data_IF_786794846674
#
_entry.id   IF_786794846674
#
_cell.length_a   1.000
_cell.length_b   1.000
_cell.length_c   1.000
_cell.angle_alpha   90.00
_cell.angle_beta   90.00
_cell.angle_gamma   90.00
#
_symmetry.space_group_name_H-M   'P 1'
#
loop_
_entity.id
_entity.type
_entity.pdbx_description
1 polymer ?
#
# COMPACT_ATOMS: atom_id res chain seq x y z
N UNK A 1 -9.47 4.93 -19.02
CA UNK A 1 -8.07 4.17 -18.97
C UNK A 1 -7.27 4.51 -18.63
N UNK A 2 -6.84 5.28 -19.48
CA UNK A 2 -5.16 6.06 -19.46
C UNK A 2 -4.95 6.25 -17.76
N UNK A 3 -6.07 7.21 -17.30
CA UNK A 3 -5.81 7.89 -15.73
C UNK A 3 -5.75 6.54 -14.78
N UNK A 4 -6.60 5.54 -14.60
CA UNK A 4 -6.43 4.17 -13.74
C UNK A 4 -4.80 3.78 -14.40
N UNK A 5 -4.52 3.53 -15.16
CA UNK A 5 -3.14 2.82 -15.42
C UNK A 5 -2.29 4.01 -15.04
N UNK A 6 -2.32 5.46 -15.34
CA UNK A 6 -0.99 5.93 -14.45
C UNK A 6 -1.25 6.05 -13.36
N UNK A 7 -2.48 6.04 -12.53
CA UNK A 7 -2.62 6.28 -10.95
C UNK A 7 -2.10 4.78 -10.46
N UNK A 8 -2.27 3.57 -11.07
CA UNK A 8 -1.77 1.93 -10.55
C UNK A 8 -0.27 2.32 -10.96
N UNK A 9 0.11 2.57 -12.30
CA UNK A 9 1.46 2.80 -12.37
C UNK A 9 2.13 3.75 -11.47
N UNK A 10 1.62 4.85 -10.83
CA UNK A 10 2.34 5.34 -10.09
C UNK A 10 2.19 4.98 -8.35
N UNK A 11 1.40 3.89 -8.23
CA UNK A 11 1.44 3.13 -6.96
C UNK A 11 2.56 2.22 -7.02
N UNK A 12 2.44 1.11 -8.51
CA UNK A 12 3.29 0.57 -8.46
C UNK A 12 4.94 0.87 -8.13
N UNK A 13 5.29 2.25 -8.79
CA UNK A 13 6.92 3.10 -8.58
C UNK A 13 6.68 3.42 -6.99
N UNK A 14 5.77 4.18 -6.34
CA UNK A 14 6.20 4.31 -5.07
C UNK A 14 6.33 3.31 -4.02
N UNK A 15 5.81 2.45 -4.57
CA UNK A 15 5.42 0.48 -3.52
C UNK A 15 7.33 0.40 -4.04
N UNK A 16 7.70 0.54 -5.08
CA UNK A 16 9.17 -0.27 -5.31
C UNK A 16 10.11 0.47 -4.26
N UNK A 17 9.87 1.76 -4.50
CA UNK A 17 10.16 2.75 -3.40
C UNK A 17 10.65 2.75 -2.19
N UNK A 18 8.98 2.50 -1.46
CA UNK A 18 9.30 1.88 -0.08
C UNK A 18 9.86 0.74 -0.29
N UNK A 19 9.85 -0.25 -0.80
CA UNK A 19 10.32 -1.41 -0.86
C UNK A 19 12.17 -1.66 -0.64
N UNK A 20 12.63 -0.68 -1.67
CA UNK A 20 14.13 -0.32 -1.65
C UNK A 20 14.47 0.25 -0.69
N UNK A 21 13.68 1.61 0.15
CA UNK A 21 14.05 2.06 1.55
C UNK A 21 13.96 0.97 2.22
N UNK A 22 13.17 0.40 3.15
CA UNK A 22 12.36 -0.65 4.22
C UNK A 22 13.84 -1.68 3.72
N UNK A 23 13.94 -2.17 2.44
CA UNK A 23 14.94 -3.60 2.30
C UNK A 23 16.17 -3.30 3.26
N UNK A 24 16.70 -2.16 3.09
CA UNK A 24 17.95 -1.54 4.24
C UNK A 24 17.59 -2.23 5.77
N UNK A 25 16.39 -2.29 6.21
CA UNK A 25 16.22 -2.80 7.56
C UNK A 25 15.99 -1.50 8.36
N UNK A 26 15.22 -1.85 9.30
CA UNK A 26 14.83 -0.40 10.28
C UNK A 26 15.71 0.13 10.77
N UNK A 27 16.97 -0.73 11.15
CA UNK A 27 17.89 -0.41 12.45
C UNK A 27 19.27 0.44 11.18
N UNK A 28 19.27 0.73 10.44
CA UNK A 28 19.66 1.72 9.29
C UNK A 28 18.86 2.58 9.07
N UNK A 29 17.77 2.80 9.47
CA UNK A 29 16.99 3.97 8.91
C UNK A 29 16.74 4.56 9.86
N UNK A 30 17.19 6.04 9.54
CA UNK A 30 16.99 7.60 10.45
C UNK A 30 15.22 7.95 10.59
N UNK A 31 15.00 8.75 11.18
CA UNK A 31 13.74 9.13 11.74
C UNK A 31 13.08 9.92 10.50
N UNK A 32 14.32 10.67 9.86
CA UNK A 32 13.68 11.15 8.54
C UNK A 32 13.09 10.34 6.77
N UNK A 33 13.45 8.91 6.83
CA UNK A 33 13.73 7.86 5.89
C UNK A 33 12.47 7.75 6.58
N UNK A 34 12.32 7.23 7.67
CA UNK A 34 10.75 6.56 8.18
C UNK A 34 9.49 7.54 8.02
N UNK A 35 9.83 8.76 8.08
CA UNK A 35 9.38 9.74 7.75
C UNK A 35 8.55 10.15 6.26
N UNK A 36 9.47 9.98 5.22
CA UNK A 36 9.61 9.52 4.05
C UNK A 36 8.75 8.23 3.68
N UNK A 37 8.88 7.31 4.28
CA UNK A 37 8.71 5.75 4.01
C UNK A 37 6.71 6.22 4.35
N UNK A 38 6.62 7.10 5.39
CA UNK A 38 4.99 7.12 6.22
C UNK A 38 4.29 8.01 4.81
N UNK A 39 5.04 9.38 4.36
CA UNK A 39 4.41 10.46 3.04
C UNK A 39 3.97 9.21 2.34
N UNK A 40 4.94 8.64 1.26
CA UNK A 40 5.22 7.80 0.64
C UNK A 40 3.58 6.48 0.33
N UNK A 41 3.55 6.15 2.05
CA UNK A 41 2.08 5.37 2.05
C UNK A 41 1.14 6.15 2.39
N UNK A 42 0.81 7.39 2.32
CA UNK A 42 -0.17 8.47 2.13
C UNK A 42 -0.39 8.93 0.45
N UNK A 43 1.02 9.05 0.09
CA UNK A 43 0.81 9.27 -1.57
C UNK A 43 0.45 8.14 -2.09
N UNK A 44 0.66 6.78 -1.84
CA UNK A 44 -0.28 5.57 -2.28
C UNK A 44 -1.49 5.63 -2.18
N UNK A 45 -2.03 6.09 -1.20
CA UNK A 45 -3.49 5.88 -0.65
C UNK A 45 -3.97 7.19 -1.15
N UNK A 46 -3.54 8.16 -1.87
CA UNK A 46 -4.03 9.13 -3.01
C UNK A 46 -4.11 8.66 -4.32
N UNK A 47 -3.42 7.75 -4.47
CA UNK A 47 -3.31 7.38 -5.83
C UNK A 47 -4.49 6.27 -5.93
N UNK A 48 -4.85 5.64 -4.59
CA UNK A 48 -5.81 4.52 -5.18
C UNK A 48 -7.15 5.09 -4.67
N UNK A 49 -7.28 6.27 -4.23
CA UNK A 49 -8.43 7.32 -4.05
C UNK A 49 -8.99 7.43 -5.59
N UNK A 50 -7.72 8.33 -6.47
CA UNK A 50 -7.92 8.83 -7.62
C UNK A 50 -7.89 7.87 -8.84
N UNK A 51 -7.95 6.34 -7.94
CA UNK A 51 -8.37 5.11 -8.95
C UNK A 51 -9.69 4.67 -8.88
N UNK A 52 -9.97 4.96 -7.59
CA UNK A 52 -11.38 4.47 -7.51
C UNK A 52 -12.18 5.29 -8.11
N UNK A 53 -11.97 6.77 -8.17
CA UNK A 53 -12.87 7.86 -8.89
C UNK A 53 -13.24 7.49 -10.30
N UNK A 54 -11.66 7.40 -10.65
CA UNK A 54 -11.64 7.35 -11.96
C UNK A 54 -12.06 5.98 -12.72
N UNK A 55 -12.23 5.15 -11.94
CA UNK A 55 -12.48 3.32 -12.50
C UNK A 55 -14.35 3.39 -12.45
N UNK A 56 -14.78 4.25 -11.75
CA UNK A 56 -16.28 4.08 -11.23
C UNK A 56 -16.96 4.41 -13.09
N UNK A 57 -16.30 4.96 -13.99
CA UNK A 57 -17.05 5.77 -14.96
C UNK A 57 -16.84 4.77 -16.17
N UNK A 58 -15.42 3.63 -16.32
CA UNK A 58 -15.08 3.23 -16.98
C UNK A 58 -15.76 1.36 -16.83
N UNK A 59 -15.96 0.96 -17.92
CA UNK A 59 -15.83 -0.42 -18.24
C UNK A 59 -15.00 -1.16 -18.75
N UNK A 60 -14.32 -1.47 -18.46
CA UNK A 60 -12.46 -2.12 -19.06
C UNK A 60 -12.85 -3.66 -19.72
N UNK A 61 -12.03 -3.03 -21.17
CA UNK A 61 -11.92 -4.55 -22.03
C UNK A 61 -11.52 -5.48 -21.30
N UNK A 62 -11.72 -6.93 -21.66
CA UNK A 62 -10.84 -8.16 -21.01
C UNK A 62 -9.24 -8.14 -21.39
N UNK A 63 -9.10 -6.97 -22.48
CA UNK A 63 -7.22 -6.75 -22.46
C UNK A 63 -6.71 -5.72 -21.13
N UNK A 64 -7.80 -4.72 -21.33
CA UNK A 64 -7.62 -4.24 -20.11
C UNK A 64 -7.78 -4.60 -18.79
N UNK A 65 -8.62 -5.48 -18.46
CA UNK A 65 -8.15 -5.80 -17.02
C UNK A 65 -7.29 -6.87 -16.87
N UNK A 66 -6.82 -7.55 -18.01
CA UNK A 66 -5.36 -8.73 -17.99
C UNK A 66 -4.53 -7.39 -17.34
N UNK A 67 -4.23 -6.48 -18.65
CA UNK A 67 -3.03 -5.17 -18.15
C UNK A 67 -3.73 -5.05 -16.42
N UNK A 68 -4.51 -4.54 -15.95
CA UNK A 68 -4.89 -3.69 -14.49
C UNK A 68 -4.18 -4.90 -13.90
N UNK A 69 -4.37 -6.54 -13.38
CA UNK A 69 -4.38 -7.67 -13.16
C UNK A 69 -2.69 -7.62 -13.32
N UNK A 70 -1.99 -7.89 -14.18
CA UNK A 70 -0.48 -7.61 -14.11
C UNK A 70 -0.26 -6.70 -13.41
N UNK A 71 -0.63 -5.62 -13.33
CA UNK A 71 -0.02 -4.37 -12.53
C UNK A 71 -0.16 -4.52 -11.40
N UNK A 72 -1.55 -5.06 -10.94
CA UNK A 72 -2.06 -5.27 -9.41
C UNK A 72 -1.04 -6.66 -8.76
N UNK A 73 -0.69 -6.96 -9.33
CA UNK A 73 -0.11 -8.24 -9.25
C UNK A 73 1.33 -7.92 -8.70
N UNK A 74 1.88 -7.38 -9.37
CA UNK A 74 3.42 -6.59 -8.64
C UNK A 74 2.91 -5.87 -7.48
N UNK A 75 2.07 -4.81 -7.47
CA UNK A 75 1.89 -4.12 -6.45
C UNK A 75 1.78 -5.07 -4.91
N UNK A 76 0.48 -6.27 -5.32
CA UNK A 76 0.59 -7.26 -4.09
C UNK A 76 2.06 -7.91 -3.49
N UNK A 77 2.62 -8.63 -4.51
CA UNK A 77 4.08 -8.95 -3.97
C UNK A 77 4.99 -7.93 -3.16
N UNK A 78 4.93 -6.62 -3.87
CA UNK A 78 5.95 -5.58 -2.93
C UNK A 78 4.74 -5.04 -1.64
N UNK A 79 3.62 -5.26 -1.60
CA UNK A 79 2.86 -4.62 -0.17
C UNK A 79 3.21 -6.15 0.76
N UNK A 80 3.32 -7.57 0.38
CA UNK A 80 4.08 -8.39 0.75
C UNK A 80 4.59 -8.72 1.51
N UNK A 81 6.03 -8.40 0.95
CA UNK A 81 7.14 -8.11 0.86
C UNK A 81 7.17 -6.42 1.77
N UNK A 82 6.87 -5.62 1.70
CA UNK A 82 7.09 -4.54 2.74
C UNK A 82 6.43 -4.89 4.56
N UNK A 83 5.17 -5.40 3.83
CA UNK A 83 4.46 -5.58 5.31
C UNK A 83 4.99 -7.17 5.72
N UNK A 84 6.08 -7.88 5.12
CA UNK A 84 6.73 -8.88 5.86
C UNK A 84 8.10 -7.75 7.15
N UNK A 85 8.79 -7.09 5.92
CA UNK A 85 9.71 -6.72 6.25
C UNK A 85 9.37 -5.86 7.38
N UNK A 86 8.25 -4.86 7.33
CA UNK A 86 8.06 -4.09 9.00
C UNK A 86 7.91 -4.72 9.63
N UNK A 87 7.08 -6.24 9.59
CA UNK A 87 6.95 -7.34 10.89
C UNK A 87 8.32 -8.25 11.69
N UNK A 88 9.06 -7.97 10.92
CA UNK A 88 10.58 -8.67 11.16
C UNK A 88 11.44 -7.40 11.76
N UNK A 89 11.20 -6.17 11.38
CA UNK A 89 11.97 -5.11 11.73
C UNK A 89 11.42 -4.75 13.10
N UNK A 90 9.99 -5.19 13.51
CA UNK A 90 9.27 -4.41 14.73
C UNK A 90 10.36 -4.32 16.03
N UNK A 91 11.19 -4.83 16.19
CA UNK A 91 12.18 -4.74 17.59
C UNK A 91 12.75 -3.23 17.64
N UNK A 92 13.46 -2.82 16.12
CA UNK A 92 14.11 -1.91 15.57
C UNK A 92 13.05 -0.60 15.60
N UNK A 93 12.12 -1.06 15.49
CA UNK A 93 10.97 0.63 15.11
C UNK A 93 10.56 0.49 16.90
N UNK A 94 10.69 -0.36 17.52
CA UNK A 94 9.94 -0.02 18.77
C UNK A 94 11.35 1.01 19.90
N UNK A 95 12.34 0.11 19.23
CA UNK A 95 13.87 1.10 19.91
C UNK A 95 14.03 2.48 19.34
N UNK A 96 13.39 2.74 18.13
CA UNK A 96 12.96 3.97 17.48
C UNK A 96 11.62 4.89 17.65
N UNK A 97 10.54 4.27 18.92
CA UNK A 97 9.47 4.83 19.22
C UNK A 97 8.86 5.33 18.08
N UNK A 98 8.73 4.49 17.26
CA UNK A 98 7.88 4.66 15.46
C UNK A 98 7.12 3.62 15.20
N UNK A 99 6.15 2.67 16.61
CA UNK A 99 5.72 1.18 16.18
C UNK A 99 4.03 2.14 16.04
N UNK A 100 3.47 3.20 16.75
CA UNK A 100 2.73 3.90 16.68
C UNK A 100 2.04 4.50 15.64
N UNK A 101 3.51 5.01 15.14
CA UNK A 101 3.35 6.10 13.94
C UNK A 101 3.01 4.76 12.51
N UNK A 102 3.42 3.41 12.39
CA UNK A 102 3.35 2.41 11.96
C UNK A 102 1.17 1.43 12.01
N UNK A 103 0.92 1.70 13.34
CA UNK A 103 -0.03 1.72 13.22
C UNK A 103 -1.16 2.63 13.02
N UNK A 104 -0.58 3.71 13.17
CA UNK A 104 -1.26 4.72 12.39
C UNK A 104 -1.68 5.08 10.97
N UNK A 105 -0.75 4.61 10.18
CA UNK A 105 -0.39 4.72 9.05
C UNK A 105 -1.47 3.41 8.32
N UNK A 106 -1.43 2.59 8.61
CA UNK A 106 -1.83 1.29 8.44
C UNK A 106 -3.55 2.04 8.87
N UNK A 107 -3.66 1.72 10.05
CA UNK A 107 -5.11 2.46 10.35
C UNK A 107 -5.84 3.44 9.05
N UNK A 108 -5.42 4.16 8.83
CA UNK A 108 -5.30 5.95 7.77
C UNK A 108 -5.60 5.22 6.27
N UNK A 109 -5.15 4.11 6.40
CA UNK A 109 -4.92 3.06 4.47
C UNK A 109 -5.93 2.04 4.51
N UNK A 110 -6.73 1.59 5.65
CA UNK A 110 -7.97 0.43 5.45
C UNK A 110 -8.52 0.74 4.71
N UNK A 111 -9.12 1.58 4.93
CA UNK A 111 -11.04 2.29 4.35
C UNK A 111 -10.35 2.01 3.37
N UNK A 112 -9.56 3.20 2.33
CA UNK A 112 -8.71 3.33 1.10
C UNK A 112 -8.42 2.10 0.68
N UNK A 113 -7.59 1.20 1.05
CA UNK A 113 -7.54 0.05 0.87
C UNK A 113 -8.49 -0.99 0.20
N UNK A 114 -9.51 -1.59 1.08
CA UNK A 114 -10.73 -1.77 0.79
C UNK A 114 -11.54 -1.20 -0.25
N UNK A 115 -11.81 0.14 -0.40
CA UNK A 115 -12.52 0.75 -1.78
C UNK A 115 -11.92 0.41 -2.86
N UNK A 116 -10.33 0.67 -2.87
CA UNK A 116 -9.75 0.53 -4.30
C UNK A 116 -9.80 -1.39 -4.80
N UNK A 117 -9.92 -2.12 -3.63
CA UNK A 117 -9.73 -3.76 -3.74
C UNK A 117 -11.32 -4.00 -4.41
N UNK A 118 -12.49 -3.39 -3.84
CA UNK A 118 -13.86 -3.58 -3.95
C UNK A 118 -13.54 -3.08 -5.36
N UNK A 119 -13.54 -1.91 -5.74
CA UNK A 119 -13.66 -1.05 -7.43
C UNK A 119 -12.57 -2.16 -8.52
N UNK A 120 -12.00 -2.90 -8.09
CA UNK A 120 -11.11 -3.42 -9.09
C UNK A 120 -11.97 -4.54 -9.76
N UNK A 121 -12.41 -5.15 -8.15
CA UNK A 121 -12.80 -6.63 -8.44
C UNK A 121 -14.98 -6.19 -8.88
N UNK A 122 -14.90 -5.19 -8.78
CA UNK A 122 -16.37 -4.41 -9.32
C UNK A 122 -16.17 -4.32 -10.94
N UNK A 123 -15.05 -4.14 -11.22
CA UNK A 123 -14.80 -3.77 -12.77
C UNK A 123 -14.27 -4.68 -13.50
N UNK A 124 -14.16 -5.40 -12.68
CA UNK A 124 -13.11 -6.83 -13.42
C UNK A 124 -14.33 -7.89 -13.82
N UNK A 125 -13.79 -7.66 -15.00
CA UNK A 125 -15.62 -8.95 -16.16
C UNK A 125 -15.58 -9.93 -15.45
N UNK A 126 -16.64 -10.95 -14.70
CA UNK A 126 -17.32 -12.18 -14.59
C UNK A 126 -16.63 -13.09 -15.24
N UNK A 127 -15.58 -14.28 -14.26
CA UNK A 127 -14.86 -15.28 -14.84
C UNK A 127 -13.56 -15.40 -13.99
N UNK A 128 -12.57 -16.12 -14.45
CA UNK A 128 -11.34 -16.57 -14.03
C UNK A 128 -10.18 -15.10 -13.74
N UNK A 129 -10.32 -13.91 -14.22
CA UNK A 129 -9.68 -12.60 -14.28
C UNK A 129 -10.54 -12.29 -12.55
N UNK A 130 -11.82 -11.97 -12.37
CA UNK A 130 -12.72 -11.27 -11.41
C UNK A 130 -11.89 -12.04 -10.07
N UNK A 131 -12.07 -13.75 -10.27
CA UNK A 131 -11.08 -14.46 -9.27
C UNK A 131 -10.40 -14.41 -8.82
N UNK A 132 -9.12 -14.28 -10.11
CA UNK A 132 -7.91 -13.44 -9.93
C UNK A 132 -7.58 -12.08 -9.09
N UNK A 133 -8.31 -11.65 -9.08
CA UNK A 133 -8.27 -9.97 -8.68
C UNK A 133 -8.88 -10.22 -7.23
N UNK A 134 -9.42 -10.84 -6.41
CA UNK A 134 -10.02 -12.09 -5.32
C UNK A 134 -9.09 -12.30 -4.77
N UNK A 135 -8.32 -13.10 -5.00
CA UNK A 135 -7.04 -13.95 -4.80
C UNK A 135 -6.34 -12.83 -3.98
N UNK A 136 -5.78 -11.82 -5.09
CA UNK A 136 -4.53 -10.71 -5.33
C UNK A 136 -5.08 -9.75 -3.85
N UNK A 137 -6.49 -9.93 -3.68
CA UNK A 137 -7.18 -8.52 -2.26
C UNK A 137 -7.27 -9.68 -1.32
N UNK A 138 -7.15 -10.69 -1.29
CA UNK A 138 -6.94 -11.44 -0.20
C UNK A 138 -5.58 -11.85 0.37
N UNK A 139 -5.06 -11.79 -0.40
CA UNK A 139 -3.67 -11.55 -0.02
C UNK A 139 -3.08 -10.37 0.83
N UNK A 140 -3.34 -9.53 0.35
CA UNK A 140 -3.04 -7.95 0.61
C UNK A 140 -3.76 -7.91 2.01
N UNK A 141 -4.87 -8.45 2.22
CA UNK A 141 -5.90 -8.48 3.44
C UNK A 141 -4.90 -8.72 4.46
N UNK A 142 -4.65 -10.64 4.08
CA UNK A 142 -4.04 -11.37 5.46
C UNK A 142 -2.27 -10.64 5.35
N UNK A 143 -1.80 -10.04 4.47
CA UNK A 143 -0.56 -9.42 4.76
C UNK A 143 -0.33 -8.16 5.76
N UNK A 144 -1.72 -7.20 5.59
CA UNK A 144 -1.93 -6.11 5.83
C UNK A 144 -2.86 -6.71 7.51
N UNK A 145 -3.71 -7.37 7.70
CA UNK A 145 -4.07 -7.88 9.06
C UNK A 145 -3.10 -8.90 10.41
N UNK A 146 -1.89 -9.46 9.54
CA UNK A 146 -0.93 -10.16 10.64
C UNK A 146 -0.28 -8.83 10.65
N UNK A 147 0.35 -7.97 10.04
CA UNK A 147 0.75 -6.66 10.79
C UNK A 147 0.10 -5.69 11.27
N UNK A 148 -0.76 -5.82 11.62
CA UNK A 148 -1.90 -4.80 12.23
C UNK A 148 -1.98 -5.44 14.00
N UNK A 149 -2.10 -6.78 13.60
CA UNK A 149 -2.03 -7.23 14.79
C UNK A 149 -0.83 -7.20 15.56
N UNK A 150 0.22 -7.47 14.87
CA UNK A 150 1.77 -7.28 15.75
C UNK A 150 1.78 -5.91 16.17
N UNK A 151 0.95 -4.54 15.83
CA UNK A 151 1.30 -3.57 16.13
C UNK A 151 0.20 -2.53 16.66
N UNK A 152 -1.21 -3.82 17.03
CA UNK A 152 -2.26 -3.25 17.61
C UNK A 152 -2.07 -2.42 18.81
N UNK A 153 -1.36 -2.65 19.57
CA UNK A 153 -0.71 -1.92 20.74
C UNK A 153 0.28 -1.34 20.55
N UNK A 154 0.90 -1.12 19.85
CA UNK A 154 1.87 -0.39 19.81
C UNK A 154 1.78 1.30 19.82
N UNK A 155 2.81 1.92 20.58
CA UNK A 155 2.92 3.53 20.82
C UNK A 155 3.82 4.27 20.14
N UNK A 156 3.83 5.68 20.27
CA UNK A 156 5.51 6.26 19.84
C UNK A 156 5.18 6.99 18.18
N UNK A 157 5.75 8.40 18.03
CA UNK A 157 5.70 8.69 16.90
C UNK A 157 4.17 8.90 16.46
N UNK A 158 3.16 9.11 16.56
CA UNK A 158 1.89 9.44 16.22
C UNK A 158 1.69 11.29 16.07
N UNK A 159 2.58 11.48 16.81
CA UNK A 159 2.77 13.26 16.82
C UNK A 159 3.69 13.27 15.70
N UNK A 160 4.07 12.50 14.53
CA UNK A 160 5.12 13.38 13.67
C UNK A 160 3.84 13.67 12.42
N UNK A 161 4.57 14.99 12.28
CA UNK A 161 3.94 15.61 11.00
C UNK A 161 4.39 14.95 9.49
N UNK A 162 3.88 13.59 9.03
CA UNK A 162 4.36 13.28 8.15
C UNK A 162 3.81 13.84 6.81
N UNK A 163 2.87 14.69 7.03
CA UNK A 163 2.19 15.73 6.30
C UNK A 163 3.39 17.26 5.39
N UNK A 164 3.99 17.43 6.26
CA UNK A 164 4.85 18.65 6.14
C UNK A 164 6.57 17.94 5.50
N UNK A 165 6.37 16.81 5.28
CA UNK A 165 7.45 15.83 4.26
C UNK A 165 7.48 15.76 2.95
N UNK A 166 7.92 16.08 2.62
CA UNK A 166 8.20 15.97 1.13
C UNK A 166 8.66 15.02 0.26
N UNK A 167 7.57 14.24 -0.25
CA UNK A 167 8.04 12.81 -0.59
C UNK A 167 7.93 12.58 -2.08
N UNK A 168 8.33 13.86 -2.60
CA UNK A 168 9.26 13.74 -3.59
C UNK A 168 10.49 12.90 -3.63
N UNK A 169 11.43 13.18 -5.18
CA UNK A 169 12.23 12.30 -4.97
C UNK A 169 13.89 13.12 -4.84
#
# INVERSE_FOLDING_TARGET
MDKVFKHLGDIERKAEKIDKISSKGASSLGMKEMLKLSSKGQSISSCMKKTVKDYQNVTPTEAEAQKVIEIVTKITTLNEHQMKTVRDDKPAMEKMHVGGLVKKNMVKSEETSKAFWATLTEKTPEGPLKEEIKALAARVQKAYTETYQLYANATGGEDQDVDAVDDSD
#
